data_IF_103205873913
#
_entry.id   IF_103205873913
#
_cell.length_a   1.000
_cell.length_b   1.000
_cell.length_c   1.000
_cell.angle_alpha   90.00
_cell.angle_beta   90.00
_cell.angle_gamma   90.00
#
_symmetry.space_group_name_H-M   'P 1'
#
loop_
_entity.id
_entity.type
_entity.pdbx_description
1 polymer ?
#
# COMPACT_ATOMS: atom_id res chain seq x y z
N UNK A 1 -9.84 -0.35 -2.40
CA UNK A 1 -11.51 0.13 -2.11
C UNK A 1 -12.12 -1.12 -2.94
N UNK A 2 -13.35 -1.36 -2.18
CA UNK A 2 -13.75 -2.41 -2.31
C UNK A 2 -15.34 -1.61 -2.08
N UNK A 3 -16.33 -2.59 -3.91
CA UNK A 3 -17.90 -1.79 -3.39
C UNK A 3 -18.85 -3.56 -3.02
N UNK A 4 -19.41 -2.75 -1.18
CA UNK A 4 -20.33 -4.19 -1.22
C UNK A 4 -21.56 -3.25 -1.95
N UNK A 5 -21.95 -4.49 -2.53
CA UNK A 5 -23.48 -4.17 -3.32
C UNK A 5 -24.61 -5.01 -2.22
N UNK A 6 -25.45 -4.30 -1.72
CA UNK A 6 -26.19 -4.78 -0.47
C UNK A 6 -27.33 -4.56 -0.87
N UNK A 7 -28.53 -5.59 0.30
CA UNK A 7 -30.13 -5.61 -0.34
C UNK A 7 -30.37 -6.69 -1.75
N UNK A 8 -29.37 -7.23 -2.64
CA UNK A 8 -29.24 -7.94 -3.35
C UNK A 8 -30.57 -8.86 -3.58
N UNK A 9 -30.54 -9.50 -2.73
CA UNK A 9 -31.99 -10.47 -2.32
C UNK A 9 -33.61 -9.70 -2.70
N UNK A 10 -33.18 -8.80 -2.67
CA UNK A 10 -34.66 -7.56 -2.95
C UNK A 10 -35.16 -7.71 -4.06
N UNK A 11 -34.47 -8.16 -4.83
CA UNK A 11 -35.02 -8.22 -6.45
C UNK A 11 -34.52 -9.80 -7.41
N UNK A 12 -36.01 -9.91 -8.22
CA UNK A 12 -35.29 -11.05 -8.95
C UNK A 12 -34.08 -11.25 -9.49
N UNK A 13 -33.48 -12.23 -9.66
CA UNK A 13 -32.63 -12.98 -10.13
C UNK A 13 -31.75 -12.29 -11.36
N UNK A 14 -32.40 -11.86 -12.56
CA UNK A 14 -32.26 -11.42 -13.69
C UNK A 14 -32.20 -9.61 -13.56
N UNK A 15 -32.74 -9.09 -12.65
CA UNK A 15 -32.77 -7.88 -12.27
C UNK A 15 -31.64 -7.00 -11.50
N UNK A 16 -30.85 -8.45 -10.60
CA UNK A 16 -30.39 -8.49 -9.42
C UNK A 16 -28.80 -8.35 -10.13
N UNK A 17 -28.35 -9.24 -11.18
CA UNK A 17 -27.36 -9.21 -12.19
C UNK A 17 -27.27 -7.50 -13.15
N UNK A 18 -28.12 -6.78 -13.08
CA UNK A 18 -28.31 -5.91 -14.14
C UNK A 18 -28.30 -4.54 -13.07
N UNK A 19 -28.90 -4.65 -12.11
CA UNK A 19 -28.76 -3.45 -11.28
C UNK A 19 -27.39 -3.90 -10.09
N UNK A 20 -26.57 -4.78 -10.22
CA UNK A 20 -25.29 -4.76 -9.84
C UNK A 20 -23.90 -4.44 -11.09
N UNK A 21 -24.68 -4.66 -12.47
CA UNK A 21 -23.95 -4.39 -12.83
C UNK A 21 -23.90 -2.56 -12.95
N UNK A 22 -25.23 -2.28 -13.06
CA UNK A 22 -25.48 -0.58 -13.54
C UNK A 22 -24.48 0.17 -11.99
N UNK A 23 -24.59 -0.20 -10.62
CA UNK A 23 -24.33 0.51 -9.74
C UNK A 23 -22.59 -0.22 -10.13
N UNK A 24 -21.74 -0.94 -9.93
CA UNK A 24 -20.85 -1.14 -10.62
C UNK A 24 -20.19 -0.41 -11.93
N UNK A 25 -20.59 -0.14 -12.34
CA UNK A 25 -20.40 0.41 -13.66
C UNK A 25 -20.20 2.10 -13.50
N UNK A 26 -21.02 2.59 -12.70
CA UNK A 26 -21.22 3.78 -11.92
C UNK A 26 -20.22 4.39 -11.24
N UNK A 27 -19.75 3.17 -10.48
CA UNK A 27 -18.43 3.60 -9.42
C UNK A 27 -16.79 3.55 -10.63
N UNK A 28 -17.03 2.38 -11.27
CA UNK A 28 -15.94 2.64 -12.26
C UNK A 28 -15.78 3.67 -13.11
N UNK A 29 -17.07 4.28 -13.59
CA UNK A 29 -16.96 5.43 -14.35
C UNK A 29 -16.47 6.36 -13.72
N UNK A 30 -16.61 6.35 -12.50
CA UNK A 30 -15.80 7.78 -11.56
C UNK A 30 -14.59 7.41 -11.13
N UNK A 31 -14.13 6.21 -11.03
CA UNK A 31 -12.81 5.52 -10.37
C UNK A 31 -12.05 5.50 -11.53
N UNK A 32 -12.57 5.06 -12.63
CA UNK A 32 -11.21 5.70 -14.06
C UNK A 32 -11.08 4.02 -14.35
N UNK A 33 -11.06 3.23 -13.35
CA UNK A 33 -10.83 1.59 -13.60
C UNK A 33 -12.11 0.56 -13.16
N UNK A 34 -11.66 -0.58 -13.17
CA UNK A 34 -12.38 -1.65 -12.49
C UNK A 34 -11.76 -1.54 -10.95
N UNK A 35 -12.84 -1.89 -10.68
CA UNK A 35 -13.12 -1.89 -8.62
C UNK A 35 -13.42 -3.41 -8.26
N UNK A 36 -12.98 -3.75 -7.27
CA UNK A 36 -13.38 -5.28 -6.99
C UNK A 36 -14.59 -5.34 -6.02
N UNK A 37 -15.84 -5.88 -6.13
CA UNK A 37 -17.10 -5.88 -5.72
C UNK A 37 -17.11 -7.25 -5.15
N UNK A 38 -18.29 -6.97 -3.92
CA UNK A 38 -18.65 -8.21 -3.47
C UNK A 38 -20.37 -8.37 -3.74
N UNK A 39 -21.39 -8.92 -3.50
CA UNK A 39 -22.75 -8.93 -3.49
C UNK A 39 -23.08 -10.44 -2.13
N UNK A 40 -23.54 -8.78 -1.32
CA UNK A 40 -24.02 -9.53 -0.26
C UNK A 40 -25.56 -9.35 0.00
N UNK A 41 -26.57 -10.36 1.34
CA UNK A 41 -27.37 -9.22 1.84
C UNK A 41 -27.44 -10.39 3.60
N UNK A 42 -28.02 -9.26 4.29
CA UNK A 42 -28.04 -9.36 5.82
C UNK A 42 -28.96 -9.81 6.22
N UNK A 43 -29.80 -9.95 5.64
CA UNK A 43 -31.25 -10.00 5.95
C UNK A 43 -31.75 -10.71 4.90
N UNK A 44 -32.08 -12.11 4.67
CA UNK A 44 -32.60 -13.32 4.15
C UNK A 44 -33.80 -13.48 5.05
N UNK A 45 -34.73 -14.70 4.62
CA UNK A 45 -36.26 -14.45 5.04
C UNK A 45 -35.47 -15.72 6.29
N UNK A 46 -34.48 -16.46 6.16
CA UNK A 46 -33.89 -17.81 6.86
C UNK A 46 -32.98 -17.49 8.16
N UNK A 47 -33.27 -16.05 7.88
CA UNK A 47 -32.23 -15.68 8.94
C UNK A 47 -30.48 -15.59 8.96
N UNK A 48 -29.89 -16.02 7.57
CA UNK A 48 -28.62 -16.56 7.18
C UNK A 48 -28.27 -15.16 6.44
N UNK A 49 -26.95 -14.95 6.11
CA UNK A 49 -26.20 -13.95 5.64
C UNK A 49 -26.49 -14.61 3.82
N UNK A 50 -26.61 -14.22 2.76
CA UNK A 50 -26.21 -14.25 1.29
C UNK A 50 -24.96 -14.04 1.17
N UNK A 51 -24.18 -14.79 0.70
CA UNK A 51 -22.79 -14.44 0.03
C UNK A 51 -22.11 -14.14 1.00
N UNK A 52 -22.39 -14.63 2.37
CA UNK A 52 -21.50 -14.67 3.49
C UNK A 52 -20.08 -14.79 3.57
N UNK A 53 -19.55 -16.24 3.11
CA UNK A 53 -18.30 -16.68 2.61
C UNK A 53 -17.23 -15.80 1.49
N UNK A 54 -17.77 -15.71 0.40
CA UNK A 54 -17.31 -14.69 -0.53
C UNK A 54 -16.69 -13.17 0.22
N UNK A 55 -18.19 -12.50 0.69
CA UNK A 55 -18.13 -10.84 1.47
C UNK A 55 -16.57 -11.42 2.38
N UNK A 56 -16.59 -12.86 3.90
CA UNK A 56 -15.86 -13.07 4.41
C UNK A 56 -14.50 -12.99 3.70
N UNK A 57 -14.03 -13.53 2.50
CA UNK A 57 -12.56 -13.70 2.16
C UNK A 57 -12.75 -12.25 1.35
N UNK A 58 -13.13 -11.73 1.11
CA UNK A 58 -12.74 -10.45 0.37
C UNK A 58 -12.21 -9.31 1.01
N UNK A 59 -12.79 -9.57 2.47
CA UNK A 59 -12.31 -8.73 3.97
C UNK A 59 -11.22 -9.19 4.57
N UNK A 60 -11.34 -10.80 4.64
CA UNK A 60 -10.04 -11.26 5.17
C UNK A 60 -8.60 -11.22 4.15
N UNK A 61 -8.84 -10.85 2.79
CA UNK A 61 -7.93 -10.37 2.05
C UNK A 61 -7.47 -8.87 2.77
N UNK A 62 -8.00 -8.21 3.28
CA UNK A 62 -8.24 -6.79 3.56
C UNK A 62 -7.31 -6.13 5.56
N UNK A 63 -8.09 -7.52 6.40
CA UNK A 63 -7.42 -7.87 7.45
C UNK A 63 -6.00 -7.70 7.90
N UNK A 64 -5.35 -8.12 7.08
CA UNK A 64 -3.36 -7.94 7.61
C UNK A 64 -3.38 -6.56 6.95
N UNK A 65 -3.64 -5.69 6.26
CA UNK A 65 -3.62 -4.26 6.30
C UNK A 65 -4.42 -3.36 7.68
N UNK A 66 -5.58 -3.91 8.36
CA UNK A 66 -6.05 -3.58 9.16
C UNK A 66 -4.95 -4.47 10.25
N UNK A 67 -5.06 -5.16 10.92
CA UNK A 67 -4.16 -5.85 11.39
C UNK A 67 -2.61 -5.16 12.30
N UNK A 68 -2.08 -4.52 10.82
CA UNK A 68 -1.29 -3.30 11.00
C UNK A 68 -1.34 -1.90 11.68
N UNK A 69 -2.56 -1.66 11.38
CA UNK A 69 -3.57 0.07 12.17
C UNK A 69 -3.87 -0.87 13.43
N UNK A 70 -4.33 -1.99 13.67
CA UNK A 70 -5.01 -2.34 15.27
C UNK A 70 -3.64 -3.03 16.11
N UNK A 71 -2.21 -2.79 16.04
CA UNK A 71 -1.37 -3.24 16.78
C UNK A 71 -1.76 -2.67 18.17
N UNK A 72 -1.86 -3.57 19.33
CA UNK A 72 -2.09 -2.77 20.70
C UNK A 72 -0.57 -2.74 21.56
N UNK A 73 -0.26 -1.28 21.86
CA UNK A 73 1.10 -0.90 22.07
C UNK A 73 0.91 -0.39 23.31
N UNK A 74 1.12 -1.10 24.50
CA UNK A 74 1.44 -1.34 25.67
C UNK A 74 2.91 -0.25 26.16
N UNK A 75 4.18 -0.72 25.03
CA UNK A 75 5.12 -0.17 25.81
C UNK A 75 5.79 0.56 24.24
N UNK A 76 5.09 1.73 23.69
CA UNK A 76 5.98 2.34 22.10
C UNK A 76 6.57 4.25 23.05
N UNK A 77 7.65 3.98 22.14
CA UNK A 77 8.31 4.99 22.27
C UNK A 77 7.45 6.39 21.47
N UNK A 78 8.41 7.62 21.88
CA UNK A 78 7.80 8.78 21.32
C UNK A 78 7.30 8.91 19.94
N UNK A 79 8.69 8.25 19.75
CA UNK A 79 8.62 8.34 17.34
C UNK A 79 7.80 7.34 17.50
N UNK A 80 7.48 6.29 18.48
CA UNK A 80 6.06 5.27 17.22
C UNK A 80 4.82 5.98 17.31
N UNK A 81 4.70 6.15 18.66
CA UNK A 81 3.34 6.92 18.96
C UNK A 81 3.51 7.82 17.82
N UNK A 82 4.32 8.96 17.12
CA UNK A 82 4.04 9.86 16.07
C UNK A 82 3.93 8.74 14.99
N UNK A 83 4.47 7.71 14.90
CA UNK A 83 4.48 6.90 12.94
C UNK A 83 2.80 6.82 13.64
N UNK A 84 2.28 6.20 14.76
CA UNK A 84 1.24 5.40 14.38
C UNK A 84 -0.05 6.49 14.02
N UNK A 85 0.21 7.87 14.17
CA UNK A 85 -0.49 8.88 13.94
C UNK A 85 -0.92 9.18 12.24
N UNK A 86 0.83 8.53 11.54
CA UNK A 86 1.11 8.93 9.94
C UNK A 86 0.93 7.60 9.45
N UNK A 87 0.54 6.32 10.15
CA UNK A 87 0.78 4.94 9.50
C UNK A 87 -0.28 5.21 8.31
N UNK A 88 -1.76 5.66 8.47
CA UNK A 88 -2.74 5.80 7.87
C UNK A 88 -1.87 5.99 6.47
N UNK A 89 -1.60 7.43 6.67
CA UNK A 89 -1.29 8.14 5.45
C UNK A 89 0.18 7.30 4.66
N UNK A 90 0.62 6.49 5.19
CA UNK A 90 2.13 5.70 4.64
C UNK A 90 1.54 4.60 3.74
N UNK A 91 0.33 3.92 4.82
CA UNK A 91 -0.27 2.92 3.93
C UNK A 91 -1.41 3.19 2.74
N UNK A 92 -1.71 4.70 2.89
CA UNK A 92 -2.13 5.15 1.44
C UNK A 92 -1.55 5.35 0.54
N UNK A 93 -0.19 5.80 0.75
CA UNK A 93 0.73 5.87 -0.34
C UNK A 93 1.52 4.86 -1.07
N UNK A 94 1.26 3.73 0.24
CA UNK A 94 1.72 2.20 -0.28
C UNK A 94 0.83 1.45 -0.82
N UNK A 95 -0.13 1.75 -0.94
CA UNK A 95 -1.33 1.40 -1.35
C UNK A 95 -1.61 2.21 -2.92
N UNK A 96 -1.15 3.04 -2.41
CA UNK A 96 -1.14 4.01 -4.48
C UNK A 96 -0.36 3.67 -5.21
N UNK A 97 1.04 3.42 -4.90
CA UNK A 97 1.87 2.91 -5.34
C UNK A 97 2.11 1.28 -5.87
N UNK A 98 1.63 0.51 -4.63
CA UNK A 98 1.33 -0.94 -5.36
C UNK A 98 0.33 -0.93 -6.36
N UNK A 99 -0.50 -0.05 -6.42
CA UNK A 99 -1.90 -0.33 -7.53
C UNK A 99 -1.60 0.36 -9.05
N UNK A 100 -0.83 1.64 -8.74
CA UNK A 100 -0.11 2.40 -10.02
C UNK A 100 0.76 1.37 -10.43
N UNK A 101 1.53 0.20 -10.17
CA UNK A 101 2.46 -0.96 -10.45
C UNK A 101 2.33 -1.95 -11.59
N UNK A 102 0.37 -2.01 -11.22
CA UNK A 102 0.11 -2.95 -11.73
C UNK A 102 -0.63 -2.18 -13.20
N UNK A 103 -0.11 -1.06 -13.59
CA UNK A 103 -0.44 -0.43 -15.19
C UNK A 103 0.75 -0.27 -15.56
N UNK A 104 0.94 -1.23 -16.69
CA UNK A 104 1.72 -1.10 -17.81
C UNK A 104 2.34 0.00 -18.19
N UNK A 105 3.59 0.24 -17.97
CA UNK A 105 4.47 1.92 -18.39
C UNK A 105 4.75 3.04 -17.88
N UNK A 106 3.04 2.81 -16.59
CA UNK A 106 2.29 4.30 -15.57
C UNK A 106 3.74 3.83 -14.52
N UNK A 107 3.90 2.45 -14.19
CA UNK A 107 4.41 2.37 -12.33
C UNK A 107 5.73 2.91 -12.34
N UNK A 108 6.43 2.99 -13.98
CA UNK A 108 7.84 3.50 -13.56
C UNK A 108 8.26 5.21 -13.20
N UNK A 109 7.35 5.98 -13.56
CA UNK A 109 6.90 7.46 -13.35
C UNK A 109 6.46 7.90 -11.81
N UNK A 110 5.11 6.95 -11.83
CA UNK A 110 4.14 7.51 -10.66
C UNK A 110 4.65 6.81 -9.44
N UNK A 111 5.22 5.53 -9.58
CA UNK A 111 5.81 5.10 -7.81
C UNK A 111 6.89 5.92 -6.89
N UNK A 112 7.87 6.59 -7.79
CA UNK A 112 8.59 7.32 -7.33
C UNK A 112 8.29 8.60 -6.89
N UNK A 113 7.29 9.30 -8.27
CA UNK A 113 6.55 10.29 -7.67
C UNK A 113 5.90 10.27 -6.22
N UNK A 114 4.83 9.29 -6.40
CA UNK A 114 3.85 9.06 -5.23
C UNK A 114 4.94 8.45 -4.12
N UNK A 115 6.31 8.11 -4.11
CA UNK A 115 6.76 8.07 -3.08
C UNK A 115 7.87 9.45 -2.51
N UNK A 116 7.86 10.75 -3.54
CA UNK A 116 8.22 11.81 -3.44
C UNK A 116 7.71 12.21 -2.68
N UNK A 117 5.56 12.35 -3.20
CA UNK A 117 4.86 13.28 -2.65
C UNK A 117 4.76 12.87 -0.72
N UNK A 118 4.73 11.30 -0.45
CA UNK A 118 4.72 10.45 0.90
C UNK A 118 5.82 11.43 1.55
N UNK A 119 7.05 11.29 0.88
CA UNK A 119 8.26 12.02 1.93
C UNK A 119 8.04 13.20 2.33
N UNK A 120 7.95 14.17 1.27
CA UNK A 120 7.51 15.56 1.39
C UNK A 120 6.48 15.69 2.41
N UNK A 121 5.36 15.00 2.31
CA UNK A 121 4.38 14.82 3.28
C UNK A 121 4.43 14.97 4.68
N UNK A 122 5.39 13.52 4.59
CA UNK A 122 5.72 13.05 5.91
C UNK A 122 6.56 14.42 6.70
N UNK A 123 7.99 15.01 5.97
CA UNK A 123 8.97 16.19 6.27
C UNK A 123 7.88 16.88 7.07
N UNK A 124 7.12 17.27 6.48
CA UNK A 124 6.50 19.06 6.50
C UNK A 124 5.68 18.29 7.86
N UNK A 125 4.85 17.79 8.47
CA UNK A 125 4.10 16.92 9.57
C UNK A 125 5.38 16.66 10.52
N UNK A 126 6.50 16.55 10.92
CA UNK A 126 7.45 16.38 11.23
C UNK A 126 8.33 18.16 11.55
N UNK A 127 7.83 18.88 10.59
CA UNK A 127 8.50 20.29 10.73
C UNK A 127 9.91 20.16 10.36
N UNK A 128 9.99 19.54 9.19
CA UNK A 128 11.75 18.95 8.33
C UNK A 128 11.46 19.84 7.76
N UNK A 129 12.53 20.98 6.94
CA UNK A 129 12.13 21.19 5.59
C UNK A 129 12.72 20.26 4.61
N UNK A 130 12.10 20.26 3.28
CA UNK A 130 11.95 18.61 2.54
C UNK A 130 12.69 19.44 1.18
N UNK A 131 13.66 19.29 0.70
CA UNK A 131 14.75 19.69 -0.07
C UNK A 131 15.76 18.81 -0.84
N UNK A 132 16.42 19.16 -1.45
CA UNK A 132 17.41 17.86 -2.27
C UNK A 132 18.54 17.45 -1.30
N UNK A 133 18.96 18.14 -0.15
CA UNK A 133 19.91 17.91 0.70
C UNK A 133 19.53 16.93 1.85
N UNK A 134 17.91 17.14 2.28
CA UNK A 134 17.36 16.19 3.48
C UNK A 134 16.86 15.18 2.46
N UNK A 135 16.70 15.09 1.44
CA UNK A 135 16.47 13.79 0.99
C UNK A 135 17.52 13.32 0.59
N UNK A 136 18.89 13.61 0.55
CA UNK A 136 20.42 12.84 -0.11
C UNK A 136 21.03 12.33 1.54
N UNK A 137 20.90 13.10 2.78
CA UNK A 137 20.70 12.73 3.94
C UNK A 137 19.82 11.67 4.00
N UNK A 138 18.47 11.50 4.26
CA UNK A 138 17.74 10.18 4.08
C UNK A 138 18.56 9.16 3.57
N UNK A 139 18.65 8.99 2.09
CA UNK A 139 18.84 8.15 1.21
C UNK A 139 20.31 7.62 1.48
N UNK A 140 21.43 8.42 2.53
CA UNK A 140 22.42 8.21 2.69
C UNK A 140 22.41 7.80 4.22
N UNK A 141 21.88 7.65 4.97
CA UNK A 141 21.61 7.28 6.38
C UNK A 141 20.74 5.87 6.30
N UNK A 142 19.95 5.31 5.18
CA UNK A 142 19.60 4.31 4.29
C UNK A 142 21.04 3.35 3.97
N UNK A 143 22.12 4.05 3.71
CA UNK A 143 23.36 3.27 3.03
C UNK A 143 23.50 3.26 1.91
N UNK A 144 24.72 3.48 1.43
CA UNK A 144 25.20 3.23 0.05
C UNK A 144 24.41 1.98 -1.02
N UNK A 145 24.32 0.95 -0.04
CA UNK A 145 23.50 -0.49 -0.69
C UNK A 145 22.03 0.35 -0.98
N UNK A 146 21.40 0.86 -0.40
CA UNK A 146 19.93 1.24 -1.05
C UNK A 146 20.02 2.07 -1.82
N UNK A 147 20.90 3.18 -1.49
CA UNK A 147 21.00 4.19 -2.70
C UNK A 147 21.53 3.90 -4.01
N UNK A 148 22.34 2.38 -3.87
CA UNK A 148 22.42 1.74 -5.24
C UNK A 148 21.30 0.80 -6.01
N UNK A 149 20.89 0.19 -4.61
CA UNK A 149 19.32 -0.36 -5.14
C UNK A 149 18.05 0.67 -5.84
N UNK A 150 17.76 1.44 -5.18
CA UNK A 150 17.10 2.70 -5.54
C UNK A 150 17.60 3.34 -7.01
N UNK A 151 18.44 3.82 -7.10
CA UNK A 151 19.31 4.16 -8.33
C UNK A 151 19.48 3.08 -9.19
N UNK A 152 19.57 1.79 -9.34
CA UNK A 152 19.63 0.96 -10.02
C UNK A 152 18.30 0.88 -10.54
N UNK A 153 17.35 0.85 -9.62
CA UNK A 153 15.72 0.24 -9.64
C UNK A 153 15.28 1.82 -10.82
N UNK A 154 15.50 2.73 -10.51
CA UNK A 154 15.15 3.92 -11.35
C UNK A 154 15.81 3.95 -12.64
N UNK A 155 17.10 3.15 -13.21
CA UNK A 155 17.64 3.09 -14.01
C UNK A 155 17.50 1.63 -14.66
N UNK A 156 17.72 1.08 -14.27
CA UNK A 156 17.68 -0.11 -15.01
C UNK A 156 16.40 -0.63 -15.51
N UNK A 157 14.94 -0.26 -15.18
CA UNK A 157 13.97 -0.77 -15.32
C UNK A 157 13.30 -0.31 -16.72
N UNK A 158 14.29 0.25 -17.60
CA UNK A 158 14.25 0.76 -18.77
C UNK A 158 14.43 -0.57 -19.87
N UNK A 159 15.09 -1.81 -19.36
CA UNK A 159 15.48 -2.89 -19.64
C UNK A 159 14.19 -3.80 -19.89
N UNK A 160 13.49 -4.11 -18.80
CA UNK A 160 12.21 -4.91 -18.78
C UNK A 160 11.68 -4.74 -19.65
N UNK A 161 11.35 -3.80 -20.52
CA UNK A 161 10.48 -3.69 -22.14
C UNK A 161 10.73 -4.95 -23.30
N UNK A 162 11.66 -6.17 -22.59
CA UNK A 162 11.97 -6.92 -23.81
C UNK A 162 12.13 -8.40 -23.42
N UNK A 163 11.30 -8.94 -22.25
CA UNK A 163 10.68 -10.40 -22.20
C UNK A 163 9.30 -10.09 -22.45
N UNK A 164 8.35 -10.39 -23.58
CA UNK A 164 7.06 -11.04 -24.23
C UNK A 164 7.15 -12.38 -23.34
N UNK A 165 6.12 -12.42 -22.56
CA UNK A 165 6.03 -14.09 -22.45
C UNK A 165 6.34 -14.53 -20.82
N UNK A 166 6.54 -13.74 -19.77
CA UNK A 166 7.03 -14.06 -18.37
C UNK A 166 6.05 -14.33 -17.64
N UNK A 167 4.66 -14.91 -16.96
CA UNK A 167 4.30 -15.03 -16.32
C UNK A 167 3.39 -13.83 -15.59
N UNK A 168 1.74 -13.92 -16.80
CA UNK A 168 1.61 -12.50 -16.58
C UNK A 168 0.59 -12.04 -15.57
N UNK A 169 0.48 -13.26 -14.75
CA UNK A 169 -0.21 -13.15 -13.16
C UNK A 169 0.31 -13.15 -12.00
N UNK A 170 1.21 -13.95 -11.47
CA UNK A 170 2.10 -14.40 -10.86
C UNK A 170 3.36 -12.98 -10.57
N UNK A 171 3.66 -12.84 -11.79
CA UNK A 171 4.66 -11.34 -11.71
C UNK A 171 4.27 -10.21 -11.72
N UNK A 172 3.32 -9.96 -11.98
CA UNK A 172 2.59 -8.89 -11.34
C UNK A 172 1.71 -8.24 -9.95
N UNK A 173 1.35 -9.73 -9.63
CA UNK A 173 1.31 -9.62 -7.91
C UNK A 173 2.72 -9.79 -7.52
N UNK A 174 3.22 -10.49 -7.56
CA UNK A 174 4.70 -9.94 -6.82
C UNK A 174 5.32 -8.70 -6.81
N UNK A 175 5.11 -8.28 -7.91
CA UNK A 175 5.43 -6.93 -7.94
C UNK A 175 4.73 -5.65 -7.76
N UNK A 176 3.22 -5.99 -7.02
CA UNK A 176 2.32 -5.19 -6.46
C UNK A 176 2.58 -5.51 -4.73
N UNK A 177 2.81 -6.61 -4.91
CA UNK A 177 3.37 -6.95 -3.30
C UNK A 177 4.32 -6.02 -2.79
N UNK A 178 5.71 -6.41 -4.05
CA UNK A 178 7.31 -5.39 -3.52
C UNK A 178 7.25 -4.12 -3.60
N UNK A 179 5.89 -3.53 -4.35
CA UNK A 179 5.57 -1.98 -4.49
C UNK A 179 5.17 -1.67 -3.37
N UNK A 180 4.14 -2.54 -2.68
CA UNK A 180 3.38 -1.98 -1.39
C UNK A 180 4.46 -2.20 -0.65
N UNK A 181 5.21 -3.21 0.05
CA UNK A 181 6.07 -3.17 0.64
C UNK A 181 7.03 -2.08 1.11
N UNK A 182 7.98 -1.83 0.03
CA UNK A 182 9.20 -1.04 -0.51
C UNK A 182 8.42 0.10 0.11
N UNK A 183 7.20 0.72 -0.41
CA UNK A 183 6.80 2.04 -0.16
C UNK A 183 6.49 2.14 1.42
N UNK A 184 5.85 1.31 2.18
CA UNK A 184 5.69 0.82 3.31
C UNK A 184 7.13 1.01 4.50
N UNK A 185 7.77 0.55 4.09
CA UNK A 185 8.99 0.05 4.81
C UNK A 185 10.13 1.47 3.97
N UNK A 186 9.75 2.44 3.28
CA UNK A 186 10.20 3.43 2.69
C UNK A 186 9.49 5.00 3.75
N UNK A 187 8.31 4.47 3.92
CA UNK A 187 7.43 5.41 5.13
C UNK A 187 7.71 5.27 6.66
N UNK A 188 7.83 3.97 6.74
CA UNK A 188 8.19 4.25 8.09
C UNK A 188 9.40 4.28 8.86
N UNK A 189 10.66 4.49 8.05
CA UNK A 189 12.12 4.58 7.78
C UNK A 189 12.03 6.38 7.60
N UNK A 190 11.20 6.32 6.77
CA UNK A 190 11.62 8.17 6.76
C UNK A 190 10.79 8.94 7.94
N UNK A 191 9.90 8.46 8.29
CA UNK A 191 9.26 8.83 9.74
C UNK A 191 10.23 9.26 10.77
N UNK A 192 10.84 7.80 11.11
CA UNK A 192 12.09 7.09 12.37
C UNK A 192 13.07 8.69 11.86
N UNK A 193 13.27 8.93 10.89
CA UNK A 193 15.16 10.47 10.29
C UNK A 193 14.11 11.35 10.56
N UNK A 194 12.94 11.65 9.94
CA UNK A 194 12.29 13.40 10.34
C UNK A 194 12.22 13.13 11.98
N UNK A 195 11.54 12.42 12.63
CA UNK A 195 11.48 12.47 14.67
C UNK A 195 13.11 13.19 14.31
N UNK A 196 13.93 12.33 14.19
CA UNK A 196 15.15 12.60 15.18
C UNK A 196 16.05 13.84 14.42
N UNK A 197 15.72 14.18 13.03
CA UNK A 197 15.84 15.41 12.47
C UNK A 197 15.44 16.67 12.86
N UNK A 198 13.97 16.60 13.33
CA UNK A 198 13.69 17.30 13.92
C UNK A 198 13.89 17.82 15.50
N UNK A 199 14.69 17.48 15.90
CA UNK A 199 15.26 16.78 17.14
C UNK A 199 16.50 17.66 17.27
N UNK A 200 17.60 17.09 16.16
CA UNK A 200 19.24 17.33 15.56
C UNK A 200 19.86 16.31 16.09
N UNK A 201 19.00 15.17 15.63
CA UNK A 201 19.73 14.37 16.54
C UNK A 201 20.25 12.70 15.50
N UNK A 202 21.21 12.46 15.12
CA UNK A 202 21.84 11.69 14.32
C UNK A 202 21.00 10.23 14.31
N UNK A 203 21.02 9.73 13.73
CA UNK A 203 20.14 8.44 13.09
C UNK A 203 21.61 7.13 12.80
N UNK A 204 21.54 6.41 13.49
CA UNK A 204 22.36 5.14 13.21
C UNK A 204 21.84 4.61 11.65
N UNK A 205 22.48 4.47 10.81
CA UNK A 205 22.89 3.33 9.55
C UNK A 205 22.02 1.97 9.70
N UNK A 206 22.19 1.36 10.98
CA UNK A 206 22.05 -0.01 10.82
C UNK A 206 20.28 -0.13 11.76
N UNK A 207 19.98 0.71 12.73
CA UNK A 207 18.97 0.94 12.85
C UNK A 207 18.14 1.30 11.89
N UNK A 208 18.43 2.14 11.16
CA UNK A 208 17.42 2.67 9.68
C UNK A 208 17.45 1.75 9.20
N UNK A 209 18.42 0.79 8.62
CA UNK A 209 18.31 -0.47 7.41
C UNK A 209 17.42 -1.43 7.91
N UNK A 210 17.72 -1.60 9.49
CA UNK A 210 16.79 -2.82 10.12
C UNK A 210 15.08 -2.39 10.02
N UNK A 211 14.97 -1.28 10.63
CA UNK A 211 13.70 -0.54 10.29
C UNK A 211 12.90 -0.78 8.99
N UNK A 212 13.27 -0.46 8.08
CA UNK A 212 13.10 -0.77 6.89
C UNK A 212 13.00 -1.40 6.24
N UNK A 213 14.00 -2.89 6.31
CA UNK A 213 13.76 -3.89 6.04
C UNK A 213 12.32 -4.67 6.77
N UNK A 214 12.50 -4.67 7.92
CA UNK A 214 11.49 -5.00 8.94
C UNK A 214 10.00 -4.93 8.74
N UNK A 215 10.07 -3.47 8.46
CA UNK A 215 8.75 -2.66 7.94
C UNK A 215 8.47 -2.96 6.60
N UNK A 216 9.63 -2.85 5.64
CA UNK A 216 9.11 -3.83 4.27
C UNK A 216 8.07 -5.10 4.37
N UNK A 217 9.50 -6.21 5.34
CA UNK A 217 8.65 -7.21 5.54
C UNK A 217 6.86 -7.35 6.00
N UNK A 218 6.35 -6.70 7.21
CA UNK A 218 5.44 -6.27 7.43
C UNK A 218 4.40 -5.82 6.60
N UNK A 219 5.05 -4.79 5.57
CA UNK A 219 4.07 -4.23 4.85
C UNK A 219 4.04 -5.45 3.58
N UNK A 220 4.87 -6.19 3.39
CA UNK A 220 4.70 -7.11 1.95
C UNK A 220 3.68 -8.29 2.30
N UNK A 221 4.22 -8.86 3.76
CA UNK A 221 2.92 -9.55 4.19
C UNK A 221 1.60 -9.33 4.18
N UNK A 222 1.16 -7.95 4.81
CA UNK A 222 0.12 -7.57 5.29
C UNK A 222 -0.72 -7.47 3.72
N UNK A 223 0.24 -7.28 2.44
CA UNK A 223 -0.65 -6.95 1.19
C UNK A 223 -1.35 -8.19 0.42
N UNK A 224 -0.91 -9.56 1.14
CA UNK A 224 -2.60 -10.54 1.19
C UNK A 224 -1.35 -11.77 0.16
N UNK A 225 -0.38 -11.03 -0.20
CA UNK A 225 0.32 -11.91 -1.46
C UNK A 225 1.23 -13.16 -1.22
N UNK A 226 1.08 -13.06 0.37
CA UNK A 226 2.06 -14.43 0.86
C UNK A 226 1.08 -15.42 1.00
N UNK A 227 0.33 -16.08 0.08
CA UNK A 227 -0.18 -17.30 0.11
C UNK A 227 0.45 -18.03 -1.15
N UNK A 228 1.57 -18.84 -1.30
CA UNK A 228 1.53 -19.98 -2.31
C UNK A 228 2.83 -20.86 -1.51
#
# INVERSE_FOLDING_TARGET
MIVIHTATLTSLEKDRERQITFNQKQVEDVWGKAVEHVAVDFETQDGEVYNYDPLLDTLAQMLPIVGMMVEDKEHTSVEEKNFDRLENEVLWYAGSASASDLIPAVGLVSVPAIQAKMLHSLANQYGVEWNTQTFSELIGTLGSSFAVQYGVKLGTRQLVKLIPGYGQTVGAVAAAAMSFGTTYGLGRAACYYFYHKSKGESVCEQDMQELYRKSMKKGKAASGYDKD
#
